data_IF_046675727376
#
_entry.id   IF_046675727376
#
_cell.length_a   1.000
_cell.length_b   1.000
_cell.length_c   1.000
_cell.angle_alpha   90.00
_cell.angle_beta   90.00
_cell.angle_gamma   90.00
#
_symmetry.space_group_name_H-M   'P 1'
#
loop_
_entity.id
_entity.type
_entity.pdbx_description
1 polymer ?
#
# COMPACT_ATOMS: atom_id res chain seq x y z
N UNK A 1 -12.27 -1.60 -6.26
CA UNK A 1 -11.57 -2.34 -7.45
C UNK A 1 -11.47 -3.79 -6.94
N UNK A 2 -11.80 -4.77 -7.14
CA UNK A 2 -12.02 -6.10 -7.35
C UNK A 2 -11.05 -6.46 -7.41
N UNK A 3 -9.90 -7.64 -6.81
CA UNK A 3 -8.22 -8.18 -6.98
C UNK A 3 -8.56 -8.97 -8.37
N UNK A 4 -7.57 -8.51 -9.32
CA UNK A 4 -7.53 -8.94 -10.68
C UNK A 4 -8.24 -9.94 -11.27
N UNK A 5 -9.40 -9.84 -11.77
CA UNK A 5 -9.91 -10.53 -12.93
C UNK A 5 -8.67 -11.02 -13.85
N UNK A 6 -9.36 -12.57 -13.99
CA UNK A 6 -8.61 -12.81 -15.27
C UNK A 6 -8.71 -11.95 -16.67
N UNK A 7 -9.83 -11.06 -17.10
CA UNK A 7 -9.69 -10.85 -17.65
C UNK A 7 -9.13 -9.17 -17.66
N UNK A 8 -8.91 -8.53 -16.65
CA UNK A 8 -8.23 -8.10 -16.18
C UNK A 8 -6.44 -7.63 -16.55
N UNK A 9 -6.38 -9.09 -15.96
CA UNK A 9 -4.79 -9.77 -16.72
C UNK A 9 -4.81 -9.93 -17.81
N UNK A 10 -5.65 -10.46 -19.00
CA UNK A 10 -5.45 -10.40 -20.03
C UNK A 10 -5.16 -9.37 -20.51
N UNK A 11 -6.58 -7.90 -20.35
CA UNK A 11 -5.70 -6.69 -20.63
C UNK A 11 -4.39 -6.28 -20.77
N UNK A 12 -3.83 -6.58 -19.18
CA UNK A 12 -3.00 -5.77 -19.62
C UNK A 12 -1.87 -6.55 -20.51
N UNK A 13 -1.78 -8.01 -21.17
CA UNK A 13 -0.78 -8.42 -21.81
C UNK A 13 -1.19 -8.00 -23.49
N UNK A 14 -2.56 -7.91 -23.56
CA UNK A 14 -3.03 -7.24 -24.93
C UNK A 14 -2.32 -5.75 -24.66
N UNK A 15 -2.05 -5.26 -23.75
CA UNK A 15 -1.44 -3.62 -24.22
C UNK A 15 -0.30 -3.77 -24.14
N UNK A 16 0.48 -4.74 -23.62
CA UNK A 16 1.77 -4.97 -23.59
C UNK A 16 2.39 -4.48 -22.30
N UNK A 17 1.61 -4.16 -20.94
CA UNK A 17 2.48 -4.23 -19.92
C UNK A 17 2.57 -5.24 -19.33
N UNK A 18 3.63 -6.17 -19.89
CA UNK A 18 3.88 -7.25 -19.37
C UNK A 18 4.94 -7.78 -17.96
N UNK A 19 4.99 -6.23 -17.43
CA UNK A 19 5.52 -6.87 -16.04
C UNK A 19 4.52 -6.87 -14.85
N UNK A 20 3.61 -6.00 -15.33
CA UNK A 20 2.20 -5.96 -14.78
C UNK A 20 1.28 -7.01 -14.65
N UNK A 21 1.40 -7.73 -15.74
CA UNK A 21 0.56 -9.15 -16.17
C UNK A 21 1.18 -9.98 -15.41
N UNK A 22 2.69 -10.56 -14.93
CA UNK A 22 3.09 -11.31 -14.90
C UNK A 22 3.26 -11.02 -13.38
N UNK A 23 3.26 -10.06 -12.53
CA UNK A 23 2.89 -10.25 -11.10
C UNK A 23 1.82 -10.72 -10.70
N UNK A 24 0.49 -10.17 -11.87
CA UNK A 24 -0.67 -10.27 -11.28
C UNK A 24 -1.62 -11.74 -11.53
N UNK A 25 -0.46 -12.72 -13.36
CA UNK A 25 -0.52 -13.82 -12.94
C UNK A 25 -0.08 -14.77 -11.54
N UNK A 26 0.81 -14.44 -11.18
CA UNK A 26 1.68 -14.74 -10.06
C UNK A 26 0.41 -14.91 -9.00
N UNK A 27 0.11 -13.68 -8.82
CA UNK A 27 -0.73 -13.54 -7.79
C UNK A 27 -2.06 -14.25 -7.98
N UNK A 28 -2.61 -14.43 -8.57
CA UNK A 28 -3.79 -15.18 -9.34
C UNK A 28 -3.62 -16.47 -9.15
N UNK A 29 -2.76 -16.72 -9.76
CA UNK A 29 -2.32 -18.45 -9.29
C UNK A 29 -2.17 -18.99 -7.70
N UNK A 30 -1.33 -18.06 -6.90
CA UNK A 30 -0.87 -18.11 -5.56
C UNK A 30 -2.73 -18.06 -4.83
N UNK A 31 -3.46 -17.40 -5.55
CA UNK A 31 -4.97 -17.29 -4.89
C UNK A 31 -5.53 -18.68 -4.95
N UNK A 32 -4.79 -19.50 -5.84
CA UNK A 32 -5.51 -20.87 -5.86
C UNK A 32 -4.98 -21.89 -4.96
N UNK A 33 -4.15 -21.94 -4.56
CA UNK A 33 -3.31 -22.73 -3.39
C UNK A 33 -2.75 -24.02 -4.36
N UNK A 34 -2.66 -24.16 -5.23
CA UNK A 34 -2.52 -25.19 -6.21
C UNK A 34 -0.97 -24.95 -6.41
N UNK A 35 -0.23 -25.73 -5.97
CA UNK A 35 1.17 -26.00 -6.39
C UNK A 35 1.91 -26.20 -7.13
N UNK A 36 1.24 -27.31 -8.17
CA UNK A 36 1.20 -27.30 -9.28
C UNK A 36 1.19 -26.47 -10.31
N UNK A 37 0.15 -25.16 -10.32
CA UNK A 37 -0.23 -24.12 -11.52
C UNK A 37 0.79 -22.98 -10.96
N UNK A 38 1.36 -23.11 -9.32
CA UNK A 38 2.26 -22.02 -8.92
C UNK A 38 3.24 -21.98 -9.54
N UNK A 39 3.84 -23.57 -9.43
CA UNK A 39 5.11 -23.95 -10.21
C UNK A 39 5.36 -23.19 -11.63
N UNK A 40 4.40 -23.59 -12.90
CA UNK A 40 3.87 -23.46 -13.81
C UNK A 40 4.03 -22.01 -14.05
N UNK A 41 3.20 -21.14 -12.94
CA UNK A 41 3.16 -19.51 -13.30
C UNK A 41 4.90 -19.26 -13.14
N UNK A 42 5.42 -19.54 -11.96
CA UNK A 42 6.75 -19.40 -11.81
C UNK A 42 7.98 -19.57 -12.99
N UNK A 43 8.06 -20.86 -13.47
CA UNK A 43 8.76 -21.51 -14.59
C UNK A 43 8.24 -20.23 -15.93
N UNK A 44 6.87 -19.82 -15.96
CA UNK A 44 6.79 -19.04 -17.33
C UNK A 44 6.75 -17.88 -17.25
N UNK A 45 7.15 -17.05 -15.72
CA UNK A 45 7.43 -15.27 -15.37
C UNK A 45 8.82 -15.99 -15.65
N UNK A 46 9.38 -16.82 -15.34
CA UNK A 46 11.25 -16.62 -16.07
C UNK A 46 11.82 -16.24 -17.02
N UNK A 47 10.84 -16.44 -17.94
CA UNK A 47 10.79 -16.32 -19.42
C UNK A 47 11.13 -14.92 -19.86
N UNK A 48 10.01 -14.48 -19.01
CA UNK A 48 9.73 -12.54 -18.97
C UNK A 48 11.32 -12.25 -18.44
N UNK A 49 11.89 -12.63 -17.51
CA UNK A 49 12.31 -11.88 -16.44
C UNK A 49 14.09 -11.84 -17.60
N UNK A 50 14.29 -13.14 -18.03
CA UNK A 50 15.22 -13.43 -18.98
C UNK A 50 15.41 -12.87 -19.98
N UNK A 51 14.54 -12.41 -20.67
CA UNK A 51 14.62 -11.19 -21.83
C UNK A 51 14.68 -9.85 -21.47
N UNK A 52 13.79 -9.32 -20.36
CA UNK A 52 14.32 -7.83 -19.51
C UNK A 52 15.43 -8.00 -19.22
N UNK A 53 16.68 -8.71 -18.67
CA UNK A 53 17.63 -8.51 -18.51
C UNK A 53 18.62 -8.50 -19.25
N UNK A 54 18.30 -9.14 -20.45
CA UNK A 54 19.56 -8.48 -21.49
C UNK A 54 19.56 -7.41 -22.31
N UNK A 55 20.92 -7.46 -22.56
CA UNK A 55 21.52 -6.10 -22.90
C UNK A 55 20.65 -5.99 -24.40
N UNK A 56 20.19 -6.83 -25.23
CA UNK A 56 19.40 -6.87 -26.46
C UNK A 56 18.40 -7.48 -26.09
N UNK A 57 17.04 -6.10 -26.60
CA UNK A 57 15.24 -6.08 -26.07
C UNK A 57 15.48 -7.67 -27.18
N UNK A 58 15.32 -8.71 -26.47
CA UNK A 58 14.77 -10.17 -27.24
C UNK A 58 13.41 -9.76 -27.46
N UNK A 59 12.36 -9.85 -28.73
CA UNK A 59 10.89 -10.13 -28.55
C UNK A 59 10.64 -10.72 -27.61
N UNK A 60 9.21 -10.74 -26.97
CA UNK A 60 8.48 -11.79 -26.10
C UNK A 60 8.44 -12.56 -26.80
N UNK A 61 8.37 -13.84 -26.55
CA UNK A 61 8.20 -15.36 -26.67
C UNK A 61 6.82 -15.44 -27.59
N UNK A 62 6.71 -15.59 -29.14
CA UNK A 62 5.19 -15.99 -29.78
C UNK A 62 4.31 -17.01 -28.76
N UNK A 63 4.65 -17.83 -28.11
CA UNK A 63 4.05 -18.43 -27.13
C UNK A 63 3.39 -18.04 -25.66
N UNK A 64 4.83 -16.54 -25.67
CA UNK A 64 4.35 -16.20 -23.83
C UNK A 64 2.88 -15.77 -23.38
N UNK A 65 1.68 -15.14 -24.26
CA UNK A 65 0.79 -14.65 -23.45
C UNK A 65 -0.35 -15.80 -24.00
N UNK A 66 -0.18 -16.72 -24.55
CA UNK A 66 -0.81 -17.98 -24.89
C UNK A 66 -0.89 -19.13 -23.91
N UNK A 67 0.38 -19.20 -23.33
CA UNK A 67 1.04 -19.67 -22.03
C UNK A 67 0.19 -19.22 -20.74
N UNK A 68 -0.09 -17.83 -20.84
CA UNK A 68 -0.25 -17.39 -20.02
C UNK A 68 -1.88 -16.98 -19.95
N UNK A 69 -2.75 -16.72 -20.65
CA UNK A 69 -3.83 -17.30 -21.29
C UNK A 69 -4.56 -18.90 -20.75
N UNK A 70 -3.43 -19.83 -20.73
CA UNK A 70 -3.66 -21.23 -20.53
C UNK A 70 -3.49 -21.77 -18.92
N UNK A 71 -2.81 -20.82 -18.19
CA UNK A 71 -2.48 -20.49 -16.97
C UNK A 71 -3.45 -19.92 -16.96
N UNK A 72 -4.10 -18.94 -17.06
CA UNK A 72 -5.42 -17.89 -16.08
C UNK A 72 -6.58 -18.75 -16.07
N UNK A 73 -6.44 -19.12 -17.60
CA UNK A 73 -7.93 -20.27 -17.72
C UNK A 73 -7.96 -21.69 -16.69
N UNK A 74 -6.89 -22.31 -16.80
CA UNK A 74 -6.61 -22.99 -14.96
C UNK A 74 -7.27 -22.52 -14.12
N UNK A 75 -6.21 -21.73 -13.71
CA UNK A 75 -6.68 -21.21 -12.49
C UNK A 75 -8.42 -20.13 -12.24
N UNK A 76 -8.71 -19.82 -12.91
CA UNK A 76 -10.35 -19.50 -12.68
C UNK A 76 -10.91 -20.74 -12.81
N UNK A 77 -10.42 -21.96 -12.91
CA UNK A 77 -11.89 -23.11 -12.85
C UNK A 77 -11.51 -23.58 -11.30
N UNK A 78 -10.37 -23.20 -10.58
CA UNK A 78 -10.28 -23.30 -9.39
C UNK A 78 -10.90 -22.41 -8.46
N UNK A 79 -10.52 -20.90 -9.10
CA UNK A 79 -10.92 -20.09 -8.15
C UNK A 79 -12.59 -19.51 -8.01
N UNK A 80 -13.47 -20.26 -8.85
CA UNK A 80 -14.82 -19.94 -8.92
C UNK A 80 -15.67 -20.35 -7.87
N UNK A 81 -15.75 -19.53 -7.34
CA UNK A 81 -16.90 -19.65 -5.95
C UNK A 81 -15.54 -19.13 -4.60
N UNK A 82 -14.63 -19.05 -4.77
CA UNK A 82 -13.90 -17.93 -3.55
C UNK A 82 -14.14 -16.60 -2.96
N UNK A 83 -14.98 -16.48 -2.17
CA UNK A 83 -15.02 -15.18 -1.72
C UNK A 83 -14.64 -14.76 -0.24
N UNK A 84 -13.80 -14.06 0.21
CA UNK A 84 -13.63 -13.67 1.84
C UNK A 84 -14.39 -12.66 2.22
N UNK A 85 -14.86 -13.03 3.25
CA UNK A 85 -15.57 -11.79 4.15
C UNK A 85 -14.73 -11.14 4.83
N UNK A 86 -15.09 -10.07 4.81
CA UNK A 86 -14.17 -8.97 5.43
C UNK A 86 -14.88 -8.92 7.15
N UNK A 87 -13.74 -9.04 7.94
CA UNK A 87 -13.80 -9.38 9.39
C UNK A 87 -12.82 -8.56 10.24
N UNK A 88 -13.56 -8.15 11.11
CA UNK A 88 -12.28 -7.01 11.98
C UNK A 88 -10.76 -7.87 12.29
N UNK A 89 -9.88 -7.70 12.11
CA UNK A 89 -8.02 -7.80 12.77
C UNK A 89 -7.66 -7.33 14.00
N UNK A 90 -8.03 -6.02 13.78
CA UNK A 90 -7.44 -4.91 15.27
C UNK A 90 -8.68 -4.05 15.36
N UNK A 91 -9.15 -4.09 16.68
CA UNK A 91 -9.60 -2.70 17.21
C UNK A 91 -8.90 -1.97 18.36
N UNK A 92 -8.65 -0.57 18.17
CA UNK A 92 -7.44 -0.02 19.23
C UNK A 92 -8.46 1.03 19.78
N UNK A 93 -9.39 1.22 21.03
CA UNK A 93 -9.84 1.90 21.55
C UNK A 93 -9.46 3.13 22.54
N UNK A 94 -9.27 4.31 22.31
CA UNK A 94 -8.57 5.36 23.18
C UNK A 94 -7.18 4.83 23.30
N UNK A 95 -6.37 4.59 22.57
CA UNK A 95 -4.65 3.79 23.19
C UNK A 95 -4.03 5.57 22.73
N UNK A 96 -3.31 5.39 24.28
CA UNK A 96 -2.28 6.66 24.19
C UNK A 96 -1.05 5.97 24.67
N UNK A 97 -0.08 6.84 24.76
CA UNK A 97 0.88 6.95 24.88
C UNK A 97 2.09 7.86 25.26
N UNK A 98 2.84 8.21 26.29
CA UNK A 98 3.97 9.24 26.34
C UNK A 98 5.17 8.68 27.22
N UNK A 99 5.97 9.33 26.91
CA UNK A 99 7.88 8.93 26.98
C UNK A 99 7.85 9.23 28.12
N UNK A 100 8.42 8.45 29.34
CA UNK A 100 8.89 9.39 30.63
C UNK A 100 10.07 10.54 30.29
N UNK A 101 10.33 11.08 29.52
CA UNK A 101 11.37 12.07 28.99
C UNK A 101 10.35 12.99 28.88
N UNK A 102 9.25 13.60 28.93
CA UNK A 102 8.46 14.39 28.90
C UNK A 102 8.56 15.00 27.12
N UNK A 103 8.85 14.40 26.32
CA UNK A 103 9.18 15.19 24.99
C UNK A 103 8.22 14.96 23.81
N UNK A 104 7.51 13.80 24.47
CA UNK A 104 5.98 13.28 23.29
C UNK A 104 5.10 12.65 23.99
N UNK A 105 3.66 13.01 23.63
CA UNK A 105 2.70 12.25 23.94
C UNK A 105 1.80 11.58 22.42
N UNK A 106 1.31 10.25 22.54
CA UNK A 106 0.25 10.13 21.98
C UNK A 106 -1.32 10.10 22.28
N UNK A 107 -1.80 11.01 21.70
CA UNK A 107 -2.80 11.35 22.92
C UNK A 107 -3.76 10.18 22.87
N UNK A 108 -5.32 10.22 23.03
CA UNK A 108 -6.19 8.93 23.11
C UNK A 108 -6.29 9.03 21.28
N UNK A 109 -5.98 7.53 20.32
CA UNK A 109 -6.80 7.62 19.37
C UNK A 109 -7.32 5.95 18.84
N UNK A 110 -8.43 5.96 18.08
CA UNK A 110 -9.01 5.27 17.90
C UNK A 110 -8.96 4.61 16.51
N UNK A 111 -8.51 3.33 16.46
CA UNK A 111 -8.10 2.57 14.73
C UNK A 111 -8.51 1.47 14.59
N UNK A 112 -9.47 0.92 13.78
CA UNK A 112 -9.73 -0.16 13.45
C UNK A 112 -9.20 -0.57 11.73
N UNK A 113 -8.70 -2.20 11.71
CA UNK A 113 -8.77 -2.38 11.05
C UNK A 113 -9.58 -3.66 10.50
N UNK A 114 -10.20 -4.18 9.03
CA UNK A 114 -10.36 -5.53 8.45
C UNK A 114 -9.42 -6.11 7.70
N UNK A 115 -9.85 -6.63 7.67
CA UNK A 115 -9.44 -8.26 6.31
C UNK A 115 -9.23 -7.22 5.13
N UNK A 116 -8.76 -7.23 3.73
CA UNK A 116 -8.31 -6.61 3.00
C UNK A 116 -8.65 -5.32 3.06
N UNK A 117 -8.28 -4.43 4.18
CA UNK A 117 -8.14 -2.47 4.56
C UNK A 117 -6.54 -2.35 4.42
N UNK A 118 -6.91 -1.28 3.86
CA UNK A 118 -5.65 -0.30 3.92
C UNK A 118 -5.85 0.50 4.52
N UNK A 119 -5.07 0.52 5.77
CA UNK A 119 -5.34 2.16 6.81
C UNK A 119 -3.40 2.84 6.44
N UNK A 120 -3.70 4.20 5.81
CA UNK A 120 -2.85 4.95 5.86
C UNK A 120 -2.39 5.67 7.47
N UNK A 121 -1.58 6.31 7.45
CA UNK A 121 -0.88 7.10 8.77
C UNK A 121 -0.33 7.81 8.15
N UNK A 122 -0.42 9.12 8.25
CA UNK A 122 -0.17 10.41 7.62
C UNK A 122 0.08 11.56 8.58
N UNK A 123 1.66 11.97 8.93
CA UNK A 123 1.74 13.04 9.89
C UNK A 123 3.97 13.58 9.28
N UNK A 124 3.88 14.33 9.59
CA UNK A 124 5.21 15.05 9.69
C UNK A 124 5.99 13.98 10.54
N UNK A 125 7.44 13.78 10.51
CA UNK A 125 8.19 13.44 11.33
C UNK A 125 8.23 13.70 12.67
N UNK A 126 8.12 12.94 13.51
CA UNK A 126 8.30 13.26 15.23
C UNK A 126 6.83 13.22 15.58
N UNK A 127 5.39 13.27 14.64
CA UNK A 127 4.44 13.92 15.37
C UNK A 127 3.60 12.27 15.82
N UNK A 128 4.31 11.20 15.73
CA UNK A 128 4.15 9.88 16.49
C UNK A 128 3.54 8.89 15.67
N UNK A 129 3.69 8.63 14.59
CA UNK A 129 3.24 7.64 13.37
C UNK A 129 4.05 6.25 14.25
N UNK A 130 5.58 6.75 13.83
CA UNK A 130 6.29 5.04 14.63
C UNK A 130 5.57 4.50 16.00
N UNK A 131 5.21 5.03 16.73
CA UNK A 131 4.94 5.31 17.78
C UNK A 131 3.43 4.23 17.64
N UNK A 132 2.51 5.39 17.29
CA UNK A 132 1.49 4.43 17.08
C UNK A 132 1.23 2.72 16.45
N UNK A 133 1.98 2.96 15.30
CA UNK A 133 2.55 1.56 14.57
C UNK A 133 3.09 0.55 15.73
N UNK A 134 3.70 0.86 16.50
CA UNK A 134 4.79 -0.06 17.31
C UNK A 134 3.62 -0.71 18.47
N UNK A 135 2.51 0.54 18.84
CA UNK A 135 1.82 -0.14 19.52
C UNK A 135 0.67 -0.84 18.96
N UNK A 136 0.30 -0.33 18.09
CA UNK A 136 -0.47 -1.48 17.22
C UNK A 136 -0.02 -2.83 16.74
N UNK A 137 1.61 -2.73 16.77
CA UNK A 137 2.13 -4.28 16.63
C UNK A 137 2.19 -4.77 17.96
N UNK A 138 1.98 -4.27 19.11
CA UNK A 138 2.28 -4.77 20.13
C UNK A 138 3.50 -4.91 20.81
N UNK A 139 4.50 -3.81 20.60
CA UNK A 139 5.96 -3.72 20.65
C UNK A 139 6.26 -3.02 21.54
N UNK A 140 5.53 -1.94 21.90
CA UNK A 140 5.43 -0.97 23.12
C UNK A 140 3.78 -0.71 23.59
N UNK A 141 4.34 -0.78 25.17
CA UNK A 141 3.18 -0.89 26.16
C UNK A 141 2.11 0.37 26.08
N UNK A 142 1.06 0.27 25.68
CA UNK A 142 0.16 1.74 26.20
C UNK A 142 0.27 2.33 27.45
N UNK A 143 0.02 3.29 27.39
CA UNK A 143 -0.20 4.25 29.19
C UNK A 143 -1.68 3.91 29.50
N UNK A 144 -2.76 4.22 28.08
CA UNK A 144 -3.96 4.11 28.67
C UNK A 144 -5.00 3.34 27.72
N UNK A 145 -6.02 2.92 27.46
CA UNK A 145 -6.85 2.66 26.25
C UNK A 145 -6.75 1.09 26.17
N UNK A 146 -7.09 0.40 24.80
CA UNK A 146 -7.13 -1.25 25.04
C UNK A 146 -6.71 -1.57 23.71
N UNK A 147 -5.94 -2.42 23.25
CA UNK A 147 -6.08 -3.16 22.13
C UNK A 147 -6.71 -4.77 22.08
N UNK A 148 -7.83 -4.93 20.95
CA UNK A 148 -7.90 -6.17 20.71
C UNK A 148 -7.72 -6.63 19.39
N UNK A 149 -7.24 -8.06 19.38
CA UNK A 149 -6.69 -8.13 18.57
C UNK A 149 -7.68 -9.99 18.04
N UNK A 150 -8.49 -9.30 16.83
CA UNK A 150 -9.26 -10.56 16.36
C UNK A 150 -8.83 -11.94 15.60
N UNK A 151 -7.64 -11.70 15.67
CA UNK A 151 -7.08 -12.81 14.84
C UNK A 151 -6.97 -13.90 14.97
N UNK A 152 -7.42 -14.67 15.98
CA UNK A 152 -7.51 -15.88 16.33
C UNK A 152 -8.58 -16.05 17.43
N UNK A 153 -9.84 -17.13 17.01
CA UNK A 153 -10.74 -17.60 17.76
C UNK A 153 -10.51 -17.37 19.34
N UNK A 154 -9.44 -17.86 19.90
CA UNK A 154 -9.11 -17.69 21.32
C UNK A 154 -7.74 -16.50 21.57
N UNK A 155 -8.38 -15.60 21.97
CA UNK A 155 -6.99 -14.50 22.65
C UNK A 155 -5.93 -15.55 23.32
N UNK A 156 -4.45 -15.94 22.64
CA UNK A 156 -3.33 -16.02 23.08
C UNK A 156 -2.50 -14.94 22.55
N UNK A 157 -1.72 -14.25 23.70
CA UNK A 157 -1.27 -12.92 22.77
C UNK A 157 0.06 -13.34 22.40
N UNK A 158 0.57 -14.53 22.71
CA UNK A 158 2.14 -14.98 21.96
C UNK A 158 1.52 -15.61 20.61
N UNK A 159 0.60 -16.39 20.56
CA UNK A 159 0.27 -16.80 19.38
C UNK A 159 -0.11 -15.28 18.28
N UNK A 160 -0.79 -14.64 18.82
CA UNK A 160 -1.06 -13.39 18.07
C UNK A 160 0.57 -12.95 16.93
N UNK A 161 1.02 -13.05 18.20
CA UNK A 161 2.07 -11.80 17.70
C UNK A 161 2.75 -12.65 16.35
N UNK A 162 2.48 -14.40 15.70
CA UNK A 162 2.71 -14.39 14.64
C UNK A 162 2.08 -14.61 13.47
N UNK A 163 0.43 -13.64 14.07
CA UNK A 163 0.04 -13.19 13.09
C UNK A 163 -0.26 -11.63 12.21
N UNK A 164 1.20 -11.13 13.34
CA UNK A 164 1.36 -9.86 13.23
C UNK A 164 2.98 -9.53 12.52
N UNK A 165 3.15 -8.84 11.37
CA UNK A 165 4.10 -8.37 10.73
C UNK A 165 4.76 -7.26 10.90
N UNK A 166 5.61 -6.72 11.43
CA UNK A 166 6.22 -5.18 11.71
C UNK A 166 7.09 -5.21 10.32
N UNK A 167 7.67 -3.82 9.57
CA UNK A 167 8.09 -3.48 8.96
C UNK A 167 8.68 -2.26 9.80
N UNK A 168 9.70 -2.14 10.42
CA UNK A 168 10.14 -0.75 10.55
C UNK A 168 11.09 0.11 9.61
N UNK A 169 11.32 1.39 9.34
CA UNK A 169 11.80 2.04 8.73
C UNK A 169 13.34 2.00 8.23
N UNK A 170 13.99 1.61 9.17
CA UNK A 170 15.44 1.19 9.48
C UNK A 170 14.93 -0.62 9.68
N UNK A 171 15.40 -1.35 8.30
CA UNK A 171 15.64 -2.93 8.43
C UNK A 171 16.74 -2.75 8.69
N UNK A 172 16.57 -4.33 9.39
CA UNK A 172 18.18 -4.21 10.06
C UNK A 172 18.87 -5.18 9.04
N UNK A 173 20.22 -5.52 8.98
CA UNK A 173 20.88 -6.16 8.34
C UNK A 173 21.04 -7.33 8.43
N UNK A 174 20.88 -8.04 6.80
CA UNK A 174 20.72 -9.60 7.00
C UNK A 174 21.91 -10.12 6.95
N UNK A 175 22.74 -11.05 7.58
CA UNK A 175 23.89 -11.80 7.01
C UNK A 175 23.43 -13.15 6.34
N UNK A 176 24.51 -13.53 5.46
CA UNK A 176 24.46 -14.37 4.22
C UNK A 176 24.13 -13.84 3.22
N UNK A 177 23.77 -15.01 2.25
CA UNK A 177 23.15 -15.08 1.06
C UNK A 177 21.36 -14.36 1.31
N UNK A 178 20.99 -13.47 0.43
CA UNK A 178 19.42 -12.94 0.73
C UNK A 178 18.50 -14.54 0.30
N UNK A 179 18.95 -15.03 -0.21
CA UNK A 179 17.63 -16.50 -0.63
C UNK A 179 18.10 -17.32 0.56
N UNK A 180 19.30 -17.40 1.07
CA UNK A 180 19.11 -18.22 2.03
C UNK A 180 18.35 -17.75 3.87
N UNK A 181 18.03 -16.38 4.09
CA UNK A 181 17.18 -15.55 4.39
C UNK A 181 15.81 -15.79 4.13
N UNK A 182 16.03 -15.91 3.21
CA UNK A 182 14.12 -16.61 3.00
C UNK A 182 13.81 -18.09 3.04
N UNK A 183 14.62 -18.70 2.39
CA UNK A 183 14.47 -20.12 2.68
C UNK A 183 14.22 -20.04 4.46
N UNK A 184 15.00 -19.78 5.37
CA UNK A 184 14.90 -19.66 6.97
C UNK A 184 13.78 -19.20 7.12
N UNK A 185 13.95 -18.35 6.91
CA UNK A 185 12.08 -17.68 6.97
C UNK A 185 10.83 -18.20 6.70
N UNK A 186 10.62 -18.82 5.63
CA UNK A 186 9.49 -19.70 5.40
C UNK A 186 9.76 -21.17 6.15
N UNK A 187 11.39 -21.55 6.49
CA UNK A 187 11.24 -23.30 7.25
C UNK A 187 10.77 -22.73 8.66
N UNK A 188 10.83 -21.00 9.20
CA UNK A 188 10.36 -21.01 10.67
C UNK A 188 8.47 -20.59 10.33
N UNK A 189 7.97 -20.59 9.56
CA UNK A 189 6.69 -20.45 8.46
C UNK A 189 6.22 -21.62 9.37
N UNK A 190 7.12 -22.50 9.07
CA UNK A 190 6.79 -24.47 9.04
C UNK A 190 6.66 -24.88 7.35
N UNK A 191 7.19 -24.01 6.53
CA UNK A 191 7.31 -24.49 5.13
C UNK A 191 8.70 -25.29 4.82
N UNK A 192 8.76 -26.59 4.31
CA UNK A 192 9.70 -27.18 4.33
C UNK A 192 9.89 -27.68 2.65
N UNK A 193 11.07 -28.42 2.65
CA UNK A 193 11.19 -29.30 1.44
C UNK A 193 10.86 -28.70 -0.07
N UNK A 194 10.27 -29.25 -1.17
CA UNK A 194 9.96 -29.08 -2.52
C UNK A 194 8.88 -27.53 -2.02
N UNK A 195 8.26 -27.65 -1.35
CA UNK A 195 7.30 -25.88 -0.88
C UNK A 195 7.66 -25.05 -0.87
N UNK A 196 8.90 -25.17 0.24
CA UNK A 196 10.17 -24.08 0.69
C UNK A 196 10.07 -23.38 -0.41
N UNK A 197 11.37 -24.23 -1.50
CA UNK A 197 11.94 -24.03 -2.49
C UNK A 197 10.38 -22.57 -3.68
N UNK A 198 9.57 -23.67 -4.01
CA UNK A 198 8.53 -22.88 -4.76
C UNK A 198 8.10 -21.71 -4.25
N UNK A 199 7.69 -21.98 -2.69
CA UNK A 199 7.52 -20.48 -2.19
C UNK A 199 8.16 -19.76 -2.85
N UNK A 200 9.74 -19.22 -1.95
CA UNK A 200 10.87 -19.01 -2.14
C UNK A 200 10.73 -18.21 -3.47
N UNK A 201 10.90 -19.26 -4.28
CA UNK A 201 11.17 -18.80 -6.24
C UNK A 201 9.82 -18.04 -6.31
N UNK A 202 8.63 -18.37 -5.82
CA UNK A 202 7.91 -17.54 -6.28
C UNK A 202 7.93 -16.16 -5.85
N UNK A 203 8.59 -15.79 -4.40
CA UNK A 203 8.45 -14.74 -4.02
C UNK A 203 9.74 -13.75 -4.66
N UNK A 204 10.54 -14.45 -5.04
CA UNK A 204 11.98 -13.84 -6.08
C UNK A 204 11.38 -13.48 -6.98
N UNK A 205 10.41 -14.31 -7.95
CA UNK A 205 9.53 -13.84 -9.30
C UNK A 205 8.97 -12.64 -9.10
N UNK A 206 8.47 -13.02 -8.12
CA UNK A 206 6.76 -12.04 -8.14
C UNK A 206 7.34 -10.46 -7.95
N UNK A 207 8.37 -10.15 -6.80
CA UNK A 207 9.23 -9.06 -6.46
C UNK A 207 10.20 -8.73 -7.23
N UNK A 208 10.53 -9.54 -8.60
CA UNK A 208 11.43 -9.26 -9.18
C UNK A 208 12.96 -8.95 -8.85
N UNK A 209 13.08 -9.91 -7.60
CA UNK A 209 14.61 -10.40 -6.88
C UNK A 209 15.70 -11.65 -7.05
N UNK A 210 15.00 -12.62 -8.07
CA UNK A 210 15.83 -13.63 -8.52
C UNK A 210 17.46 -13.16 -9.20
N UNK A 211 17.20 -12.22 -9.85
CA UNK A 211 18.85 -11.59 -10.14
C UNK A 211 19.53 -10.96 -8.95
N UNK A 212 18.76 -10.66 -8.14
CA UNK A 212 19.82 -10.52 -6.49
C UNK A 212 19.95 -11.80 -5.85
N UNK A 213 19.39 -12.47 -5.78
CA UNK A 213 19.11 -13.72 -5.01
C UNK A 213 20.38 -14.36 -4.50
N UNK A 214 21.43 -14.40 -5.31
CA UNK A 214 22.74 -14.85 -4.81
C UNK A 214 23.84 -13.65 -3.98
N UNK A 215 23.19 -12.40 -3.94
CA UNK A 215 24.09 -11.23 -3.61
C UNK A 215 23.99 -11.09 -1.71
N UNK A 216 24.30 -10.69 -1.44
CA UNK A 216 24.49 -10.02 0.62
C UNK A 216 23.69 -8.87 0.34
N UNK A 217 23.44 -8.35 1.95
CA UNK A 217 22.70 -7.44 1.85
C UNK A 217 23.35 -6.19 2.02
N UNK A 218 24.62 -5.95 1.60
CA UNK A 218 25.48 -4.39 1.44
C UNK A 218 25.51 -4.31 0.05
N UNK A 219 24.98 -5.41 -0.88
CA UNK A 219 25.65 -5.25 -2.37
C UNK A 219 24.34 -4.66 -2.98
N UNK A 220 23.34 -4.51 -2.29
CA UNK A 220 21.59 -3.97 -2.84
C UNK A 220 21.58 -2.88 -2.42
N UNK A 221 20.58 -2.01 -3.09
CA UNK A 221 19.88 -0.78 -2.48
C UNK A 221 18.98 -0.80 -1.61
N UNK A 222 18.83 0.14 -1.23
CA UNK A 222 17.91 0.32 -0.14
C UNK A 222 16.40 -0.17 -0.67
N UNK A 223 15.77 0.42 -1.79
CA UNK A 223 14.68 -0.43 -2.62
C UNK A 223 14.61 -2.10 -2.77
N UNK A 224 15.82 -2.42 -3.12
CA UNK A 224 15.60 -3.57 -2.66
C UNK A 224 16.13 -4.23 -1.38
N UNK A 225 16.28 -3.81 -0.83
CA UNK A 225 16.20 -4.36 0.53
C UNK A 225 15.09 -4.48 1.32
N UNK A 226 13.81 -3.55 0.74
CA UNK A 226 12.66 -3.31 1.31
C UNK A 226 11.65 -4.10 0.65
N UNK A 227 12.16 -4.32 -0.50
CA UNK A 227 11.16 -5.92 -1.29
C UNK A 227 11.47 -7.25 -0.81
N UNK A 228 13.25 -7.24 -0.64
CA UNK A 228 13.58 -8.51 0.45
C UNK A 228 12.81 -9.00 2.02
N UNK A 229 13.09 -7.28 2.44
CA UNK A 229 11.82 -7.62 3.90
C UNK A 229 10.75 -7.94 3.28
N UNK A 230 9.67 -7.56 2.28
CA UNK A 230 8.29 -7.73 2.01
C UNK A 230 8.37 -9.01 1.81
N UNK A 231 9.27 -9.38 1.01
CA UNK A 231 9.33 -11.17 0.49
C UNK A 231 9.12 -12.00 2.12
N UNK A 232 10.69 -11.92 2.87
CA UNK A 232 10.40 -12.48 4.09
C UNK A 232 9.48 -12.60 4.67
N UNK A 233 8.78 -11.61 4.88
CA UNK A 233 7.71 -11.26 5.92
C UNK A 233 6.37 -11.97 5.22
N UNK A 234 6.13 -12.16 3.99
CA UNK A 234 5.32 -12.55 3.28
C UNK A 234 5.10 -14.28 3.07
N UNK A 235 6.94 -14.69 3.06
CA UNK A 235 6.75 -15.97 3.66
C UNK A 235 6.28 -16.82 5.26
N UNK A 236 6.03 -15.78 5.91
CA UNK A 236 5.53 -16.34 6.94
C UNK A 236 3.70 -15.69 7.13
N UNK A 237 3.04 -15.48 5.97
CA UNK A 237 1.52 -15.57 5.74
C UNK A 237 1.03 -14.32 6.96
N UNK A 238 1.42 -13.37 7.05
CA UNK A 238 0.68 -12.26 8.19
C UNK A 238 -0.25 -12.27 7.64
N UNK A 239 -1.48 -12.34 8.75
CA UNK A 239 -2.71 -11.56 9.18
C UNK A 239 -3.06 -10.04 8.71
N UNK A 240 -1.64 -9.27 9.53
CA UNK A 240 -1.67 -7.54 9.60
C UNK A 240 -0.40 -7.61 9.05
N UNK A 241 -0.31 -6.44 8.01
CA UNK A 241 1.07 -6.25 7.82
C UNK A 241 1.32 -5.02 8.17
N UNK A 242 2.29 -4.25 9.07
CA UNK A 242 2.55 -2.87 9.57
C UNK A 242 3.46 -2.05 8.72
N UNK A 243 3.99 -1.23 8.20
CA UNK A 243 5.39 -0.80 7.75
C UNK A 243 4.66 0.61 7.92
N UNK A 244 6.45 1.06 8.43
CA UNK A 244 6.72 2.20 8.99
C UNK A 244 7.58 2.84 8.08
N UNK A 245 6.78 4.18 7.14
CA UNK A 245 7.47 4.72 5.76
C UNK A 245 8.40 3.70 5.17
N UNK A 246 7.50 2.77 4.46
CA UNK A 246 8.06 1.71 3.71
C UNK A 246 8.25 2.42 2.24
N UNK A 247 8.22 3.37 2.16
CA UNK A 247 8.28 4.55 0.67
C UNK A 247 9.32 5.02 0.88
N UNK A 248 10.09 5.27 1.96
CA UNK A 248 11.34 6.51 2.13
C UNK A 248 11.93 5.75 1.63
N UNK A 249 12.90 7.05 0.71
CA UNK A 249 14.47 6.59 0.26
C UNK A 249 13.95 5.71 -1.26
N UNK A 250 12.76 5.55 -1.87
CA UNK A 250 13.01 4.64 -2.80
C UNK A 250 12.35 6.06 -4.08
N UNK A 251 12.66 5.75 -5.20
CA UNK A 251 12.33 6.53 -6.62
C UNK A 251 10.94 6.17 -6.92
N UNK A 252 10.20 6.96 -7.57
CA UNK A 252 9.09 6.98 -7.85
C UNK A 252 8.08 5.95 -8.82
N UNK A 253 9.19 5.24 -9.53
CA UNK A 253 8.51 4.01 -9.93
C UNK A 253 9.10 2.67 -8.96
N UNK A 254 9.89 2.66 -7.77
CA UNK A 254 9.54 1.76 -7.28
C UNK A 254 8.47 2.03 -5.98
N UNK A 255 8.28 3.41 -5.80
CA UNK A 255 7.11 3.79 -5.10
C UNK A 255 5.57 3.29 -5.33
N UNK A 256 5.92 4.03 -6.27
CA UNK A 256 4.26 2.58 -7.29
C UNK A 256 4.05 1.21 -7.75
N UNK A 257 5.41 0.78 -7.31
CA UNK A 257 4.96 -0.43 -7.24
C UNK A 257 4.72 -1.80 -6.22
N UNK A 258 5.63 -1.00 -5.03
CA UNK A 258 5.40 -1.48 -3.75
C UNK A 258 3.53 -0.84 -3.69
N UNK A 259 3.37 0.65 -3.89
CA UNK A 259 2.02 0.74 -3.14
C UNK A 259 0.89 -0.26 -3.82
N UNK A 260 1.21 -0.40 -5.45
CA UNK A 260 0.23 -1.56 -6.57
C UNK A 260 0.22 -2.65 -5.78
N UNK A 261 1.50 -3.38 -5.33
CA UNK A 261 1.64 -4.55 -4.35
C UNK A 261 0.78 -4.85 -3.66
N UNK A 262 0.97 -3.46 -2.66
CA UNK A 262 0.66 -3.60 -1.30
C UNK A 262 -1.48 -3.51 -1.16
N UNK A 263 -2.07 -3.31 -2.01
CA UNK A 263 -3.26 -3.28 -2.57
C UNK A 263 -3.63 -4.64 -2.99
N UNK A 264 -2.82 -5.49 -3.68
CA UNK A 264 -3.15 -6.91 -4.17
C UNK A 264 -2.53 -7.87 -2.77
N UNK A 265 -1.74 -7.53 -2.01
CA UNK A 265 -1.73 -8.37 -1.29
C UNK A 265 -2.53 -8.01 -0.09
N UNK A 266 -3.50 -6.85 0.18
CA UNK A 266 -4.82 -6.61 0.62
C UNK A 266 -5.37 -7.57 0.27
N UNK A 267 -5.84 -7.55 -0.88
CA UNK A 267 -7.04 -7.87 -1.16
C UNK A 267 -7.64 -9.09 -2.05
N UNK A 268 -6.06 -10.36 -1.85
CA UNK A 268 -5.54 -11.38 -2.24
C UNK A 268 -7.11 -12.32 -1.63
N UNK A 269 -7.35 -13.24 -3.03
CA UNK A 269 -8.81 -13.95 -2.43
C UNK A 269 -9.19 -15.16 -1.42
N UNK A 270 -7.25 -15.59 -1.42
CA UNK A 270 -7.36 -16.73 -0.56
C UNK A 270 -6.37 -16.14 0.59
N UNK A 271 -6.08 -15.50 0.59
CA UNK A 271 -5.03 -14.95 1.95
C UNK A 271 -5.32 -12.89 2.40
N UNK A 272 -6.47 -12.90 2.32
CA UNK A 272 -6.25 -11.01 2.32
C UNK A 272 -5.83 -10.84 3.74
N UNK A 273 -5.07 -9.95 3.76
CA UNK A 273 -5.06 -9.03 4.80
C UNK A 273 -4.96 -8.09 5.52
N UNK A 274 -4.98 -7.63 6.13
CA UNK A 274 -4.63 -6.00 7.04
C UNK A 274 -3.75 -5.71 6.52
N UNK A 275 -3.50 -4.29 6.03
CA UNK A 275 -2.68 -3.36 5.67
C UNK A 275 -2.14 -2.25 6.96
N UNK A 276 -1.49 -1.74 7.55
CA UNK A 276 -1.50 -0.14 7.95
C UNK A 276 -0.09 0.25 7.77
N UNK A 277 0.10 1.36 7.04
CA UNK A 277 1.41 2.31 6.69
C UNK A 277 1.31 3.73 6.65
N UNK A 278 2.79 4.30 7.52
CA UNK A 278 2.62 5.31 7.49
C UNK A 278 3.34 5.95 6.43
N UNK A 279 3.70 7.11 6.06
CA UNK A 279 3.96 8.09 5.24
C UNK A 279 3.99 9.35 5.78
N UNK A 280 4.66 10.38 5.05
CA UNK A 280 5.23 11.78 5.06
C UNK A 280 3.89 12.42 4.02
N UNK A 281 4.17 11.67 3.02
CA UNK A 281 3.55 11.86 1.56
C UNK A 281 2.00 11.38 1.52
N UNK A 282 0.89 12.54 1.81
CA UNK A 282 -0.40 12.02 2.37
C UNK A 282 -1.02 11.82 0.64
N UNK A 283 -0.53 12.25 -0.52
CA UNK A 283 -0.70 12.03 -1.40
C UNK A 283 -0.57 10.28 -2.29
N UNK A 284 0.54 9.56 -1.68
CA UNK A 284 1.31 8.57 -1.85
C UNK A 284 0.01 7.36 -1.15
N UNK A 285 -0.03 7.55 -0.24
CA UNK A 285 -1.49 6.92 1.17
C UNK A 285 -2.53 6.88 0.35
N UNK A 286 -3.17 8.30 0.03
CA UNK A 286 -4.51 8.28 -0.40
C UNK A 286 -4.77 7.29 -1.64
N UNK A 287 -3.63 7.47 -2.51
CA UNK A 287 -3.94 6.27 -3.55
C UNK A 287 -4.02 4.91 -3.52
N UNK A 288 -3.99 4.25 -1.80
CA UNK A 288 -3.82 3.03 -1.73
C UNK A 288 -4.83 2.71 -0.75
N UNK A 289 -4.93 3.56 0.43
CA UNK A 289 -5.70 3.38 1.50
C UNK A 289 -7.05 3.58 1.32
N UNK A 290 -7.49 2.66 1.72
CA UNK A 290 -9.09 2.95 2.15
C UNK A 290 -9.35 3.58 3.11
N UNK A 291 -8.71 3.51 4.13
CA UNK A 291 -9.24 4.50 5.41
C UNK A 291 -7.62 5.34 5.34
N UNK A 292 -7.54 6.91 5.85
CA UNK A 292 -6.26 7.56 6.38
C UNK A 292 -6.62 8.38 7.68
N UNK A 293 -5.70 8.24 8.67
CA UNK A 293 -5.43 8.71 9.66
C UNK A 293 -4.68 10.02 9.51
N UNK A 294 -4.89 11.18 10.04
CA UNK A 294 -3.61 12.32 10.39
C UNK A 294 -2.92 12.55 11.33
N UNK A 295 -1.97 12.34 11.93
CA UNK A 295 -1.30 12.63 13.56
C UNK A 295 -0.13 13.91 13.08
N UNK A 296 -0.45 14.97 14.07
CA UNK A 296 -0.05 16.27 14.15
C UNK A 296 0.03 16.48 15.80
N UNK A 297 1.57 16.47 16.26
CA UNK A 297 1.83 16.62 17.82
C UNK A 297 1.31 15.90 18.75
N UNK A 298 0.86 14.45 18.00
CA UNK A 298 0.22 13.21 18.86
C UNK A 298 -0.55 13.51 18.66
N UNK A 299 -1.73 13.88 18.55
CA UNK A 299 -3.17 14.48 17.85
C UNK A 299 -3.56 13.74 16.64
N UNK A 300 -4.84 13.19 17.04
CA UNK A 300 -5.56 12.67 15.52
C UNK A 300 -6.38 13.53 15.31
N UNK A 301 -5.93 14.55 14.46
CA UNK A 301 -6.68 16.03 13.99
C UNK A 301 -7.58 15.32 12.71
N UNK A 302 -7.32 14.36 11.73
CA UNK A 302 -8.97 13.55 11.02
C UNK A 302 -8.68 12.62 10.70
N UNK A 303 -9.86 11.49 10.45
CA UNK A 303 -9.75 10.05 10.43
C UNK A 303 -10.92 10.06 9.50
N UNK A 304 -10.42 9.34 8.59
CA UNK A 304 -11.51 9.47 7.52
C UNK A 304 -12.84 7.97 7.99
N UNK A 305 -12.82 7.39 8.71
CA UNK A 305 -13.63 6.68 9.71
C UNK A 305 -14.78 7.69 10.01
N UNK A 306 -14.09 8.74 10.30
CA UNK A 306 -15.57 9.43 10.80
C UNK A 306 -16.06 10.79 10.20
N UNK A 307 -16.53 9.92 8.72
CA UNK A 307 -16.96 10.72 7.74
C UNK A 307 -18.85 10.87 7.96
N UNK A 308 -18.57 11.23 9.26
CA UNK A 308 -20.21 11.59 9.59
C UNK A 308 -20.30 13.21 9.91
N UNK A 309 -19.25 13.42 8.93
CA UNK A 309 -19.16 15.09 9.26
C UNK A 309 -19.45 14.74 7.36
N UNK A 310 -20.87 15.14 6.68
CA UNK A 310 -20.72 15.66 5.96
C UNK A 310 -20.15 16.32 5.10
N UNK A 311 -19.32 15.98 4.19
CA UNK A 311 -18.66 16.77 2.86
C UNK A 311 -19.77 17.90 2.33
N UNK A 312 -19.38 19.23 3.20
CA UNK A 312 -20.86 20.05 2.84
C UNK A 312 -20.04 21.45 2.11
N UNK A 313 -18.93 20.83 1.30
CA UNK A 313 -18.07 22.02 0.67
C UNK A 313 -16.89 20.74 -0.44
N UNK A 314 -16.99 21.31 -1.78
CA UNK A 314 -16.25 21.37 -2.69
C UNK A 314 -14.78 21.66 -2.44
N UNK A 315 -13.52 21.54 -2.25
CA UNK A 315 -12.13 22.20 -2.42
C UNK A 315 -11.39 21.44 -3.82
N UNK A 316 -10.70 22.69 -4.17
CA UNK A 316 -10.00 22.42 -5.68
C UNK A 316 -8.14 23.37 -5.06
N UNK A 317 -7.31 22.16 -5.48
CA UNK A 317 -6.22 23.50 -5.14
C UNK A 317 -5.38 23.47 -7.00
N UNK A 318 -5.25 24.99 -7.23
CA UNK A 318 -4.33 25.20 -8.35
C UNK A 318 -3.49 25.64 -8.10
N UNK A 319 -2.47 26.22 -8.94
CA UNK A 319 -1.12 27.49 -9.31
C UNK A 319 -1.89 27.83 -10.09
N UNK A 320 -1.59 29.69 -10.42
CA UNK A 320 -1.71 30.17 -10.95
C UNK A 320 -0.95 31.70 -10.74
N UNK A 321 -0.36 32.44 -12.01
CA UNK A 321 0.03 33.89 -11.63
C UNK A 321 -0.59 35.25 -11.37
N UNK A 322 -1.92 34.89 -11.53
CA UNK A 322 -3.29 36.15 -11.30
C UNK A 322 -3.11 36.13 -10.07
N UNK A 323 -3.41 37.23 -9.56
CA UNK A 323 -3.59 38.04 -7.88
C UNK A 323 -4.68 37.31 -7.10
N UNK A 324 -4.64 37.72 -5.85
CA UNK A 324 -6.08 36.61 -5.35
C UNK A 324 -7.41 37.80 -5.72
N UNK A 325 -7.28 38.88 -5.81
CA UNK A 325 -8.05 39.81 -6.26
C UNK A 325 -8.67 39.78 -7.51
N UNK A 326 -7.97 39.15 -8.59
CA UNK A 326 -8.34 39.05 -9.87
C UNK A 326 -9.07 37.49 -10.01
N UNK A 327 -8.65 36.51 -9.09
CA UNK A 327 -9.49 35.41 -8.61
C UNK A 327 -10.88 35.21 -8.11
N UNK A 328 -10.40 36.28 -6.48
CA UNK A 328 -12.51 36.58 -6.27
C UNK A 328 -13.16 37.58 -7.10
N UNK A 329 -12.84 37.73 -7.76
CA UNK A 329 -13.10 38.34 -9.09
C UNK A 329 -14.12 37.52 -9.66
N UNK A 330 -13.84 36.93 -10.38
CA UNK A 330 -14.09 35.72 -11.14
C UNK A 330 -15.17 34.83 -10.43
N UNK A 331 -15.51 35.05 -9.22
CA UNK A 331 -16.65 33.50 -8.69
C UNK A 331 -17.79 34.97 -8.09
N UNK A 332 -17.43 36.72 -8.03
CA UNK A 332 -18.37 37.43 -7.83
C UNK A 332 -19.07 36.86 -6.31
N UNK A 333 -20.44 37.04 -6.32
CA UNK A 333 -21.14 36.94 -5.27
C UNK A 333 -21.26 35.48 -5.00
N UNK A 334 -20.25 34.92 -5.64
CA UNK A 334 -20.24 33.27 -5.11
C UNK A 334 -19.92 32.52 -3.92
N UNK A 335 -20.65 32.14 -3.08
CA UNK A 335 -19.70 32.06 -1.34
C UNK A 335 -18.53 31.18 -1.53
N UNK A 336 -17.22 31.60 -1.77
CA UNK A 336 -16.09 31.17 -1.54
C UNK A 336 -15.21 31.36 -0.81
N UNK A 337 -14.26 30.37 -0.22
CA UNK A 337 -13.18 30.63 0.51
C UNK A 337 -12.05 30.70 -0.14
N UNK A 338 -10.90 31.39 -0.36
CA UNK A 338 -9.99 31.24 -1.06
C UNK A 338 -8.96 31.36 0.19
N UNK A 339 -8.10 30.35 0.16
CA UNK A 339 -6.26 30.24 1.06
C UNK A 339 -5.66 30.21 -0.16
N UNK A 340 -4.53 30.67 0.66
CA UNK A 340 -2.95 30.55 -0.21
C UNK A 340 -1.92 29.78 0.54
N UNK A 341 -1.27 28.85 0.54
CA UNK A 341 -0.30 27.87 1.06
C UNK A 341 0.75 27.33 -0.27
N UNK A 342 1.97 27.88 0.63
CA UNK A 342 3.12 26.83 -0.11
C UNK A 342 3.45 26.86 -1.93
N UNK A 343 2.58 28.26 -2.42
CA UNK A 343 2.40 28.38 -3.76
C UNK A 343 1.34 28.18 -4.45
N UNK A 344 0.34 27.62 -4.11
CA UNK A 344 -0.97 27.23 -4.39
C UNK A 344 -1.97 27.89 -3.55
N UNK A 345 -2.87 28.30 -4.47
CA UNK A 345 -3.96 28.47 -4.01
C UNK A 345 -5.59 27.05 -3.61
N UNK A 346 -6.10 27.52 -2.76
CA UNK A 346 -7.09 26.63 -2.48
C UNK A 346 -8.71 27.34 -2.59
N UNK A 347 -9.33 27.06 -3.15
CA UNK A 347 -10.68 27.53 -2.98
C UNK A 347 -11.42 26.21 -2.70
N UNK A 348 -12.33 26.52 -1.74
CA UNK A 348 -13.39 25.75 -0.84
C UNK A 348 -14.56 26.33 -1.22
N UNK A 349 -15.60 25.70 -1.63
CA UNK A 349 -16.96 26.11 -1.98
C UNK A 349 -18.08 25.25 -1.49
N UNK A 350 -18.88 25.43 -0.70
CA UNK A 350 -20.13 24.63 -0.31
C UNK A 350 -21.25 24.44 -1.71
N UNK A 351 -20.99 25.87 -2.90
CA UNK A 351 -22.41 25.33 -4.30
C UNK A 351 -21.37 24.64 -5.13
N UNK A 352 -20.03 25.22 -5.31
CA UNK A 352 -19.56 24.90 -6.62
C UNK A 352 -18.75 23.47 -6.87
N UNK A 353 -18.95 22.78 -7.66
CA UNK A 353 -18.17 21.55 -8.13
C UNK A 353 -17.15 22.10 -8.68
N UNK A 354 -15.58 21.17 -8.88
CA UNK A 354 -14.35 21.28 -8.81
C UNK A 354 -14.55 21.31 -10.15
N UNK A 355 -15.98 21.00 -11.46
CA UNK A 355 -15.69 20.98 -13.05
C UNK A 355 -16.42 22.20 -13.10
N UNK A 356 -17.27 23.19 -12.13
CA UNK A 356 -17.69 24.73 -12.30
C UNK A 356 -16.33 25.26 -11.97
N UNK A 357 -15.81 24.86 -11.00
CA UNK A 357 -14.39 26.14 -10.23
C UNK A 357 -13.64 25.87 -10.96
N UNK A 358 -13.04 25.29 -11.80
CA UNK A 358 -11.92 25.14 -13.23
C UNK A 358 -12.95 25.48 -14.62
N UNK A 359 -14.19 25.49 -14.62
CA UNK A 359 -14.97 25.81 -16.19
C UNK A 359 -14.88 27.82 -16.18
N UNK A 360 -15.15 27.79 -14.91
CA UNK A 360 -15.24 29.20 -14.76
C UNK A 360 -13.42 30.27 -15.09
N UNK A 361 -12.91 29.89 -14.56
CA UNK A 361 -11.49 30.03 -14.23
C UNK A 361 -10.92 29.69 -15.80
N UNK A 362 -11.36 29.25 -16.70
CA UNK A 362 -10.35 28.77 -17.84
C UNK A 362 -11.69 29.86 -18.80
N UNK A 363 -13.08 30.08 -18.80
CA UNK A 363 -13.85 30.69 -19.24
C UNK A 363 -13.00 32.25 -18.83
N UNK A 364 -12.70 32.83 -17.83
CA UNK A 364 -11.98 33.59 -17.43
C UNK A 364 -10.63 33.93 -18.49
N UNK A 365 -9.76 33.14 -18.83
CA UNK A 365 -8.88 33.01 -19.77
C UNK A 365 -7.33 32.99 -18.37
N UNK A 366 -7.63 32.07 -17.21
CA UNK A 366 -6.17 32.31 -16.02
C UNK A 366 -5.76 31.17 -16.32
N UNK A 367 -4.29 31.49 -16.77
CA UNK A 367 -3.29 30.11 -16.76
C UNK A 367 -3.32 29.67 -15.68
N UNK A 368 -3.50 28.21 -15.96
CA UNK A 368 -3.59 27.50 -15.09
C UNK A 368 -2.13 26.65 -15.10
N UNK A 369 -1.32 26.43 -14.52
CA UNK A 369 -0.35 25.22 -14.87
C UNK A 369 0.06 24.10 -13.34
N UNK A 370 -1.16 24.14 -12.66
CA UNK A 370 -1.36 22.73 -11.82
C UNK A 370 -3.05 22.64 -11.57
N UNK A 371 -4.11 21.48 -11.30
CA UNK A 371 -5.31 21.67 -10.93
C UNK A 371 -5.30 20.77 -10.16
N UNK A 372 -5.47 20.22 -9.08
CA UNK A 372 -6.48 19.10 -8.75
C UNK A 372 -7.84 19.38 -7.74
N UNK A 373 -8.28 18.34 -8.02
CA UNK A 373 -9.64 18.35 -6.38
C UNK A 373 -9.14 17.52 -5.81
N UNK A 374 -9.50 18.16 -4.59
CA UNK A 374 -9.22 18.00 -3.16
C UNK A 374 -10.25 17.71 -1.79
N UNK A 375 -11.18 18.00 -2.88
CA UNK A 375 -12.50 17.72 -2.50
C UNK A 375 -12.66 16.57 -1.28
N UNK A 376 -12.24 15.48 -1.92
CA UNK A 376 -11.83 13.64 -1.17
C UNK A 376 -11.04 13.86 -0.43
N UNK A 377 -10.09 14.36 -0.47
CA UNK A 377 -8.52 14.20 -0.34
C UNK A 377 -8.34 14.75 1.74
N UNK A 378 -7.28 14.28 2.17
CA UNK A 378 -7.41 14.81 3.52
C UNK A 378 -6.22 16.37 3.25
N UNK A 379 -5.88 16.66 2.51
CA UNK A 379 -5.04 18.01 1.88
C UNK A 379 -5.98 18.95 2.32
N UNK A 380 -7.64 18.89 2.12
CA UNK A 380 -8.03 20.30 2.43
C UNK A 380 -8.30 20.80 4.12
N UNK A 381 -7.85 19.94 4.72
CA UNK A 381 -7.88 20.43 6.29
C UNK A 381 -6.34 20.73 6.22
N UNK A 382 -5.35 20.76 5.71
CA UNK A 382 -3.93 21.61 5.80
C UNK A 382 -3.93 22.79 4.76
#
# INVERSE_FOLDING_TARGET
MNPSSAGEIADYLKHGDYSLAVRRTLDYCLDTGDDALIDNAVNWSREYHVNENSKSVKPIPDNFISEAESILQQASKIQSGISYQTKPLISAEKISKTYSGGGFSLKPINVSVNTGNVLGVVGENGNGKTTLLRCLAGQLALDDGEIKYHLLQKPDPYAVKNHIAFIPQRILKWFGLLKDNLHFSASIAGVYGEKNNLMVNFMLERLNLTSYAHLTWNQISSGYRTRFEIARILLQKPRLLILDEPLANLDINAQQTILTDLIFMAKGAHNPMGIILSSQQLHEVEKVADTVIFIKQGDCLYSSNDRSEKITSNAVEFETTVTRETIIAIFGEQKIELQFNGGFYTIISPALSAQEIIGKMITAEISITYFRDITYSTKRFF
#
